data_IF_171924497709
#
_entry.id   IF_171924497709
#
_cell.length_a   1.000
_cell.length_b   1.000
_cell.length_c   1.000
_cell.angle_alpha   90.00
_cell.angle_beta   90.00
_cell.angle_gamma   90.00
#
_symmetry.space_group_name_H-M   'P 1'
#
loop_
_entity.id
_entity.type
_entity.pdbx_description
1 polymer ?
#
# COMPACT_ATOMS: atom_id res chain seq x y z
N UNK A 1 13.31 13.71 22.25
CA UNK A 1 14.90 14.12 21.82
C UNK A 1 14.75 14.19 19.98
N UNK A 2 16.00 15.09 19.59
CA UNK A 2 16.23 15.52 17.92
C UNK A 2 18.28 15.29 18.54
N UNK A 3 18.50 14.46 17.39
CA UNK A 3 19.64 13.98 17.52
C UNK A 3 20.89 14.97 16.32
N UNK A 4 20.40 15.54 15.69
CA UNK A 4 20.54 16.65 14.59
C UNK A 4 19.58 17.49 13.55
N UNK A 5 19.11 18.49 13.46
CA UNK A 5 18.77 19.11 12.00
C UNK A 5 19.69 20.24 11.74
N UNK A 6 19.34 19.79 10.04
CA UNK A 6 20.32 20.47 9.04
C UNK A 6 19.64 21.80 8.58
N UNK A 7 20.27 22.86 8.27
CA UNK A 7 19.63 24.22 7.50
C UNK A 7 18.58 24.04 6.55
N UNK A 8 18.87 22.60 6.06
CA UNK A 8 17.87 22.57 4.27
C UNK A 8 16.46 22.21 4.94
N UNK A 9 16.47 21.65 6.78
CA UNK A 9 15.43 21.08 7.19
C UNK A 9 15.33 19.65 7.60
N UNK A 10 16.07 18.87 6.78
CA UNK A 10 16.88 17.65 7.68
C UNK A 10 16.66 17.35 9.04
N UNK A 11 16.11 16.04 9.23
CA UNK A 11 15.85 15.64 10.67
C UNK A 11 16.18 14.49 11.06
N UNK A 12 17.12 14.05 12.21
CA UNK A 12 17.40 12.27 12.52
C UNK A 12 17.10 12.58 13.88
N UNK A 13 16.71 11.24 14.34
CA UNK A 13 16.29 10.57 16.12
C UNK A 13 15.38 11.36 16.26
N UNK A 14 14.07 11.89 15.40
CA UNK A 14 12.76 12.87 16.10
C UNK A 14 11.75 12.20 16.91
N UNK A 15 10.89 12.72 17.71
CA UNK A 15 9.88 11.77 18.07
C UNK A 15 8.74 12.16 17.30
N UNK A 16 8.07 13.70 16.76
CA UNK A 16 7.26 13.84 16.35
C UNK A 16 7.40 15.39 15.75
N UNK A 17 8.19 15.21 14.30
CA UNK A 17 8.19 15.88 13.07
C UNK A 17 6.52 16.22 12.90
N UNK A 18 6.29 17.56 12.85
CA UNK A 18 5.05 18.22 12.12
C UNK A 18 5.04 18.57 11.02
N UNK A 19 5.96 19.45 10.33
CA UNK A 19 6.57 19.22 8.74
C UNK A 19 8.41 19.65 8.49
N UNK A 20 8.57 18.63 7.69
CA UNK A 20 9.74 18.52 7.82
C UNK A 20 10.74 17.93 6.00
N UNK A 21 11.59 18.18 5.12
CA UNK A 21 11.73 18.15 3.86
C UNK A 21 12.42 16.73 3.84
N UNK A 22 13.08 16.29 5.27
CA UNK A 22 13.67 14.98 5.24
C UNK A 22 13.46 14.40 7.12
N UNK A 23 13.27 13.24 7.18
CA UNK A 23 13.17 12.84 8.69
C UNK A 23 14.15 11.23 8.33
N UNK A 24 14.26 11.27 9.48
CA UNK A 24 15.20 9.55 9.41
C UNK A 24 15.34 9.19 11.07
N UNK A 25 14.46 8.16 11.28
CA UNK A 25 14.16 7.61 12.59
C UNK A 25 13.20 8.24 13.13
N UNK A 26 12.16 7.93 13.39
CA UNK A 26 11.67 8.83 13.80
C UNK A 26 9.94 7.67 14.72
N UNK A 27 9.30 8.62 16.11
CA UNK A 27 8.33 7.58 16.31
C UNK A 27 6.66 8.04 15.68
N UNK A 28 6.98 9.11 15.59
CA UNK A 28 5.75 9.62 14.61
C UNK A 28 6.39 10.60 13.52
N UNK A 29 5.74 11.01 12.92
CA UNK A 29 6.11 11.85 11.37
C UNK A 29 4.72 12.37 10.57
N UNK A 30 4.48 13.47 10.47
CA UNK A 30 3.36 14.09 9.85
C UNK A 30 4.41 15.33 8.89
N UNK A 31 3.32 15.10 7.88
CA UNK A 31 3.53 16.48 6.73
C UNK A 31 4.73 16.31 5.78
N UNK A 32 5.83 15.49 6.11
CA UNK A 32 6.83 15.28 5.80
C UNK A 32 7.12 15.17 3.83
N UNK A 33 7.99 15.44 3.49
CA UNK A 33 8.29 15.09 1.76
C UNK A 33 9.40 13.84 1.87
N UNK A 34 10.29 13.52 2.74
CA UNK A 34 11.12 12.34 2.81
C UNK A 34 11.05 12.10 4.36
N UNK A 35 10.35 10.39 4.14
CA UNK A 35 10.70 9.32 5.73
C UNK A 35 11.33 7.92 5.55
N UNK A 36 12.41 7.71 6.22
CA UNK A 36 13.16 6.98 6.09
C UNK A 36 13.35 6.28 7.84
N UNK A 37 12.52 4.87 8.11
CA UNK A 37 12.38 4.66 9.19
C UNK A 37 11.62 5.43 10.42
N UNK A 38 9.87 4.91 9.93
CA UNK A 38 9.96 5.70 11.12
C UNK A 38 8.39 4.61 11.95
N UNK A 39 7.92 4.73 12.83
CA UNK A 39 6.66 3.79 13.42
C UNK A 39 5.36 3.85 13.04
N UNK A 40 5.11 5.42 13.15
CA UNK A 40 3.96 5.95 12.54
C UNK A 40 4.29 7.07 11.42
N UNK A 41 3.66 6.99 9.92
CA UNK A 41 3.87 8.06 9.38
C UNK A 41 2.43 8.59 8.16
N UNK A 42 1.92 10.10 8.72
CA UNK A 42 0.88 10.68 7.88
C UNK A 42 1.10 11.31 7.33
N UNK A 43 0.45 11.77 6.04
CA UNK A 43 0.68 12.78 5.10
C UNK A 43 1.72 13.04 4.27
N UNK A 44 2.81 12.17 4.18
CA UNK A 44 3.96 12.49 3.65
C UNK A 44 3.88 11.67 1.75
N UNK A 45 5.28 12.46 1.95
CA UNK A 45 4.92 12.49 -0.16
C UNK A 45 6.21 11.04 -0.20
N UNK A 46 6.78 10.89 0.43
CA UNK A 46 7.65 9.24 0.37
C UNK A 46 8.31 8.70 1.39
N UNK A 47 7.55 7.73 1.64
CA UNK A 47 8.15 7.07 3.22
C UNK A 47 8.23 5.64 2.67
N UNK A 48 10.04 5.29 3.47
CA UNK A 48 10.87 4.37 3.22
C UNK A 48 11.29 3.39 4.19
N UNK A 49 10.22 2.27 5.08
CA UNK A 49 10.55 1.56 6.06
C UNK A 49 9.74 2.18 7.24
N UNK A 50 8.25 1.90 7.29
CA UNK A 50 7.33 2.59 8.37
C UNK A 50 6.20 1.31 8.75
N UNK A 51 5.99 1.29 10.52
CA UNK A 51 5.07 0.43 11.02
C UNK A 51 3.63 1.02 10.63
N UNK A 52 3.52 1.87 10.79
CA UNK A 52 2.27 2.32 10.26
C UNK A 52 2.19 3.43 8.98
N UNK A 53 1.64 3.79 7.98
CA UNK A 53 1.23 4.93 7.13
C UNK A 53 -0.16 4.80 6.59
N UNK A 54 -0.24 6.48 6.64
CA UNK A 54 -1.46 6.74 6.53
C UNK A 54 -1.50 8.32 5.08
N UNK A 55 -2.65 8.02 4.56
CA UNK A 55 -2.61 9.20 3.22
C UNK A 55 -1.69 10.00 2.96
N UNK A 56 -0.47 8.60 2.25
CA UNK A 56 0.83 9.26 2.08
C UNK A 56 0.98 9.17 0.54
N UNK A 57 1.95 9.97 -0.32
CA UNK A 57 2.13 9.37 -1.88
C UNK A 57 2.57 8.39 -1.80
N UNK A 58 3.90 8.05 -1.64
CA UNK A 58 4.64 6.97 -1.84
C UNK A 58 4.97 6.57 -0.87
N UNK A 59 4.55 4.70 -0.75
CA UNK A 59 5.08 4.15 0.41
C UNK A 59 5.89 2.80 0.24
N UNK A 60 7.23 2.63 0.41
CA UNK A 60 8.13 1.50 0.19
C UNK A 60 8.15 0.66 1.71
N UNK A 61 8.25 -0.42 1.47
CA UNK A 61 8.47 -1.59 2.59
C UNK A 61 7.54 -1.12 4.42
N UNK A 62 6.47 -0.99 4.28
CA UNK A 62 5.78 -0.96 5.60
C UNK A 62 4.70 -2.37 6.06
N UNK A 63 4.57 -2.21 7.39
CA UNK A 63 3.39 -3.14 8.19
C UNK A 63 2.20 -2.81 7.56
N UNK A 64 1.92 -1.97 7.88
CA UNK A 64 0.27 -1.27 7.60
C UNK A 64 0.19 0.03 6.75
N UNK A 65 -0.38 -0.06 5.63
CA UNK A 65 -0.12 1.11 4.98
C UNK A 65 -2.15 1.91 4.61
N UNK A 66 -2.52 2.47 5.06
CA UNK A 66 -4.01 3.09 4.47
C UNK A 66 -4.08 4.68 3.65
N UNK A 67 -5.16 4.52 2.99
CA UNK A 67 -5.70 5.76 2.27
C UNK A 67 -4.34 6.03 1.21
N UNK A 68 -3.35 5.65 0.83
CA UNK A 68 -2.52 5.85 0.24
C UNK A 68 -2.08 5.88 -1.69
N UNK A 69 -1.36 6.46 -2.37
CA UNK A 69 -1.55 6.56 -3.57
C UNK A 69 -0.67 5.51 -4.30
N UNK A 70 0.71 5.56 -3.78
CA UNK A 70 1.35 4.47 -4.24
C UNK A 70 1.99 3.40 -2.95
N UNK A 71 2.32 2.35 -3.01
CA UNK A 71 2.77 0.97 -1.70
C UNK A 71 3.10 0.05 -2.91
N UNK A 72 4.68 -0.01 -2.57
CA UNK A 72 5.41 -1.40 -3.08
C UNK A 72 6.17 -1.87 -1.45
N UNK A 73 5.49 -2.81 -1.36
CA UNK A 73 6.13 -3.97 -0.43
C UNK A 73 5.68 -3.56 1.16
N UNK A 74 4.01 -3.91 1.17
CA UNK A 74 3.50 -3.68 2.55
C UNK A 74 3.30 -5.25 2.94
N UNK A 75 2.99 -5.11 4.34
CA UNK A 75 2.30 -6.30 5.27
C UNK A 75 0.58 -6.07 4.83
N UNK A 76 -0.02 -5.27 5.63
CA UNK A 76 -1.11 -4.77 5.36
C UNK A 76 -1.40 -3.62 4.65
N UNK A 77 -2.35 -3.30 3.66
CA UNK A 77 -2.71 -2.43 3.16
C UNK A 77 -4.10 -2.08 3.05
N UNK A 78 -4.66 -0.84 3.02
CA UNK A 78 -6.19 -0.65 3.24
C UNK A 78 -6.10 0.98 1.89
N UNK A 79 -7.53 1.02 1.57
CA UNK A 79 -7.80 2.08 0.39
C UNK A 79 -6.91 2.92 -0.26
N UNK A 80 -6.02 2.08 -0.61
CA UNK A 80 -4.97 2.88 -1.76
C UNK A 80 -5.13 2.65 -3.23
N UNK A 81 -4.68 3.26 -3.59
CA UNK A 81 -4.85 3.87 -5.28
C UNK A 81 -3.98 2.55 -6.01
N UNK A 82 -2.45 2.46 -6.25
CA UNK A 82 -1.55 1.77 -6.60
C UNK A 82 -1.10 1.23 -5.72
N UNK A 83 -0.84 -0.24 -5.75
CA UNK A 83 -0.43 -1.31 -5.06
C UNK A 83 0.80 -2.37 -5.71
N UNK A 84 1.56 -2.98 -4.83
CA UNK A 84 2.55 -3.75 -5.58
C UNK A 84 3.38 -4.57 -4.64
N UNK A 85 3.42 -6.25 -4.08
CA UNK A 85 3.97 -6.61 -3.65
C UNK A 85 3.07 -7.06 -2.22
N UNK A 86 1.98 -6.79 -2.04
CA UNK A 86 1.34 -6.68 -0.15
C UNK A 86 0.96 -7.71 -0.17
N UNK A 87 1.26 -8.80 1.64
CA UNK A 87 0.75 -10.04 1.53
C UNK A 87 -0.79 -9.54 1.78
N UNK A 88 -1.27 -8.40 2.66
CA UNK A 88 -2.81 -8.12 2.46
C UNK A 88 -2.97 -6.80 1.85
N UNK A 89 -4.05 -7.30 1.24
CA UNK A 89 -4.47 -5.72 0.63
C UNK A 89 -6.32 -5.54 0.86
N UNK A 90 -6.66 -4.15 1.12
CA UNK A 90 -8.10 -4.39 1.38
C UNK A 90 -8.67 -2.75 0.54
N UNK A 91 -9.37 -2.87 -0.19
CA UNK A 91 -10.35 -1.79 -1.17
C UNK A 91 -9.29 -1.10 -1.46
N UNK A 92 -9.01 -1.45 -3.09
CA UNK A 92 -7.62 -1.04 -3.49
C UNK A 92 -7.78 -0.76 -5.11
N UNK A 93 -7.36 0.09 -5.65
CA UNK A 93 -8.22 0.58 -7.20
C UNK A 93 -6.85 -0.42 -8.21
N UNK A 94 -6.09 -0.55 -7.93
CA UNK A 94 -4.90 -1.40 -9.19
C UNK A 94 -3.64 -2.07 -8.26
N UNK A 95 -3.73 -2.87 -8.18
CA UNK A 95 -2.69 -4.10 -7.37
C UNK A 95 -1.87 -5.14 -8.27
N UNK A 96 -1.23 -5.47 -7.60
CA UNK A 96 0.13 -6.02 -8.38
C UNK A 96 0.55 -7.11 -7.48
N UNK A 97 0.91 -8.42 -7.74
CA UNK A 97 1.58 -9.66 -6.82
C UNK A 97 1.01 -9.96 -5.49
N UNK A 98 -0.23 -9.45 -4.84
CA UNK A 98 -0.37 -9.75 -3.94
C UNK A 98 -0.72 -11.25 -3.11
N UNK A 99 -0.82 -11.16 -1.97
CA UNK A 99 -0.76 -12.73 -1.44
C UNK A 99 -2.55 -12.85 -1.08
N UNK A 100 -3.10 -11.71 -0.12
CA UNK A 100 -4.42 -11.63 -0.13
C UNK A 100 -4.87 -10.30 -0.20
N UNK A 101 -6.11 -10.41 -0.58
CA UNK A 101 -7.00 -9.41 -1.59
C UNK A 101 -8.41 -9.23 -0.80
N UNK A 102 -8.98 -8.18 -0.46
CA UNK A 102 -10.30 -7.99 -0.27
C UNK A 102 -11.12 -6.43 -0.08
N UNK A 103 -11.59 -6.02 -0.82
CA UNK A 103 -12.28 -6.25 -1.92
C UNK A 103 -11.79 -5.42 -3.27
N UNK A 104 -11.10 -5.82 -4.58
CA UNK A 104 -10.05 -5.38 -5.03
C UNK A 104 -10.11 -4.04 -5.93
N UNK A 105 -9.26 -4.02 -6.83
CA UNK A 105 -9.58 -3.52 -7.84
C UNK A 105 -10.64 -3.40 -9.19
N UNK A 106 -11.43 -4.72 -9.31
CA UNK A 106 -10.91 -6.02 -8.37
C UNK A 106 -9.54 -7.13 -8.61
N UNK A 107 -8.65 -6.89 -9.13
CA UNK A 107 -8.00 -7.48 -10.08
C UNK A 107 -6.55 -7.56 -9.04
N UNK A 108 -5.20 -9.02 -9.25
CA UNK A 108 -3.92 -9.10 -8.62
C UNK A 108 -3.37 -10.18 -9.73
N UNK A 109 -2.54 -10.42 -9.97
CA UNK A 109 -1.43 -11.63 -10.07
C UNK A 109 -0.99 -11.97 -8.62
N UNK A 110 -2.47 -12.06 -7.54
CA UNK A 110 -2.14 -13.42 -6.18
C UNK A 110 -2.93 -12.64 -5.32
N UNK A 111 -3.85 -13.79 -4.52
CA UNK A 111 -3.74 -14.97 -4.62
C UNK A 111 -4.38 -16.14 -5.63
N UNK A 112 -5.32 -15.63 -6.17
CA UNK A 112 -5.48 -14.10 -6.71
C UNK A 112 -6.40 -13.40 -5.78
N UNK A 113 -6.88 -12.09 -6.39
CA UNK A 113 -7.66 -11.23 -6.41
C UNK A 113 -8.82 -11.44 -4.24
N UNK A 114 -9.99 -11.59 -4.76
CA UNK A 114 -11.25 -11.88 -6.00
C UNK A 114 -12.77 -11.25 -6.23
N UNK A 115 -12.80 -9.89 -5.42
CA UNK A 115 -14.16 -9.37 -5.65
C UNK A 115 -14.49 -8.68 -7.09
N UNK A 116 -13.93 -9.62 -7.95
CA UNK A 116 -13.34 -9.35 -9.23
C UNK A 116 -14.32 -8.50 -10.08
N UNK A 117 -13.56 -7.85 -11.08
CA UNK A 117 -13.92 -6.91 -12.19
C UNK A 117 -12.80 -6.07 -12.97
N UNK A 118 -12.70 -7.25 -14.20
CA UNK A 118 -12.03 -7.51 -15.10
C UNK A 118 -10.47 -7.90 -14.62
N UNK A 119 -10.70 -8.92 -13.68
CA UNK A 119 -9.44 -10.04 -13.47
C UNK A 119 -9.13 -11.05 -14.49
N UNK A 120 -7.85 -10.82 -14.40
CA UNK A 120 -6.47 -11.69 -15.28
C UNK A 120 -5.68 -12.52 -14.19
N UNK A 121 -5.11 -13.39 -14.96
CA UNK A 121 -4.61 -14.27 -14.55
C UNK A 121 -4.89 -14.82 -12.42
N UNK A 122 -6.05 -14.94 -12.40
CA UNK A 122 -6.66 -14.64 -11.16
C UNK A 122 -6.93 -16.16 -10.68
N UNK A 123 -5.46 -16.70 -10.24
CA UNK A 123 -5.26 -18.12 -9.69
C UNK A 123 -6.86 -18.88 -8.72
N UNK A 124 -7.66 -18.25 -8.11
CA UNK A 124 -8.80 -18.36 -7.40
C UNK A 124 -9.77 -18.09 -7.38
N UNK A 125 -10.40 -17.24 -8.36
CA UNK A 125 -11.54 -16.31 -7.84
C UNK A 125 -12.93 -16.96 -7.47
N UNK A 126 -13.44 -15.86 -6.74
CA UNK A 126 -14.75 -16.32 -6.27
C UNK A 126 -15.88 -14.93 -6.60
N UNK A 127 -15.41 -13.97 -6.61
CA UNK A 127 -16.75 -12.70 -6.48
C UNK A 127 -16.67 -12.03 -8.13
N UNK A 128 -15.87 -12.62 -9.37
CA UNK A 128 -16.15 -11.39 -10.00
C UNK A 128 -17.27 -11.35 -10.80
N UNK A 129 -17.27 -10.07 -10.90
CA UNK A 129 -18.61 -9.39 -12.08
C UNK A 129 -17.62 -8.71 -12.78
N UNK A 130 -17.69 -9.68 -13.84
CA UNK A 130 -17.87 -10.74 -14.74
C UNK A 130 -16.81 -11.49 -15.78
N UNK A 131 -16.46 -12.71 -15.83
CA UNK A 131 -15.49 -13.16 -16.19
C UNK A 131 -14.40 -13.84 -15.30
N UNK A 132 -14.23 -15.13 -15.32
CA UNK A 132 -13.73 -15.65 -14.56
C UNK A 132 -13.26 -17.23 -14.69
N UNK A 133 -12.54 -17.78 -15.85
CA UNK A 133 -12.18 -18.91 -16.58
C UNK A 133 -11.22 -19.92 -15.80
N UNK A 134 -10.08 -19.83 -16.15
CA UNK A 134 -9.01 -20.97 -15.87
C UNK A 134 -8.38 -20.65 -14.25
N UNK A 135 -6.98 -20.37 -14.06
CA UNK A 135 -6.55 -19.58 -13.08
C UNK A 135 -6.59 -18.38 -13.35
N UNK A 136 -8.28 -17.65 -13.41
CA UNK A 136 -9.24 -17.43 -13.85
C UNK A 136 -10.50 -17.41 -12.78
N UNK A 137 -10.99 -18.28 -12.29
CA UNK A 137 -12.38 -19.20 -12.12
C UNK A 137 -13.03 -18.31 -10.60
N UNK A 138 -13.84 -17.42 -10.41
CA UNK A 138 -15.22 -17.70 -10.39
C UNK A 138 -16.19 -16.12 -9.67
N UNK A 139 -17.16 -15.41 -10.26
CA UNK A 139 -17.71 -15.72 -11.63
C UNK A 139 -17.74 -15.40 -12.66
N UNK A 140 -18.08 -15.97 -14.13
CA UNK A 140 -18.89 -15.74 -14.83
C UNK A 140 -19.42 -13.92 -15.63
N UNK A 141 -18.78 -13.60 -16.11
CA UNK A 141 -19.62 -12.56 -17.41
C UNK A 141 -21.03 -13.29 -18.14
N UNK A 142 -21.52 -14.22 -17.75
CA UNK A 142 -21.61 -15.47 -18.32
C UNK A 142 -21.15 -15.93 -19.59
N UNK A 143 -19.32 -15.60 -19.15
CA UNK A 143 -18.84 -16.21 -19.42
C UNK A 143 -17.27 -16.88 -19.27
N UNK A 144 -16.72 -17.54 -19.42
CA UNK A 144 -15.69 -18.61 -19.15
C UNK A 144 -14.88 -19.17 -19.87
N UNK A 145 -13.76 -19.11 -20.23
CA UNK A 145 -12.50 -19.98 -21.05
C UNK A 145 -11.37 -20.58 -20.19
#
# INVERSE_FOLDING_TARGET
>A
MITSQDSDGSLIGVADPTTSTAVAGSVSTTASSAVAGSAATVASTAVAGSAATVASAGVVTSAATVASTAVAGSIATAGSVAVAGSIVTAMSLAVAGSIACVACAFCKNCVACLGCVGCTDCVGCVGCYNCSGVRFAVGLRDVHV
#
